data_IF_928985937432
#
_entry.id   IF_928985937432
#
_cell.length_a   1.000
_cell.length_b   1.000
_cell.length_c   1.000
_cell.angle_alpha   90.00
_cell.angle_beta   90.00
_cell.angle_gamma   90.00
#
_symmetry.space_group_name_H-M   'P 1'
#
loop_
_entity.id
_entity.type
_entity.pdbx_description
1 polymer ?
#
# COMPACT_ATOMS: atom_id res chain seq x y z
N UNK A 1 31.58 54.74 -15.00
CA UNK A 1 29.62 54.89 -15.25
C UNK A 1 29.91 53.34 -15.34
N UNK A 2 28.82 53.17 -14.50
CA UNK A 2 27.74 52.42 -14.35
C UNK A 2 26.68 51.34 -15.28
N UNK A 3 27.15 50.54 -15.96
CA UNK A 3 25.90 49.96 -17.08
C UNK A 3 25.22 48.69 -16.02
N UNK A 4 24.74 49.13 -15.72
CA UNK A 4 23.80 47.95 -14.72
C UNK A 4 22.36 49.01 -14.49
N UNK A 5 21.25 49.21 -15.84
CA UNK A 5 20.17 49.35 -15.52
C UNK A 5 18.98 49.45 -16.67
N UNK A 6 19.18 48.44 -16.79
CA UNK A 6 17.95 47.64 -18.12
C UNK A 6 17.36 46.43 -17.08
N UNK A 7 17.70 45.73 -16.69
CA UNK A 7 17.17 43.82 -16.38
C UNK A 7 16.25 44.84 -14.91
N UNK A 8 15.82 45.58 -14.51
CA UNK A 8 15.17 46.12 -12.94
C UNK A 8 13.93 46.24 -13.09
N UNK A 9 13.18 46.94 -14.49
CA UNK A 9 12.55 47.39 -14.65
C UNK A 9 11.17 47.61 -14.71
N UNK A 10 10.71 46.26 -14.67
CA UNK A 10 9.47 44.98 -14.19
C UNK A 10 9.13 44.85 -13.12
N UNK A 11 9.64 45.91 -11.63
CA UNK A 11 9.71 45.10 -10.28
C UNK A 11 8.20 46.08 -9.98
N UNK A 12 7.38 45.38 -9.11
CA UNK A 12 6.01 45.53 -8.30
C UNK A 12 6.96 46.53 -6.55
N UNK A 13 7.82 46.57 -6.20
CA UNK A 13 8.18 47.17 -4.86
C UNK A 13 7.40 48.17 -4.74
N UNK A 14 7.37 48.89 -5.58
CA UNK A 14 7.00 50.78 -5.46
C UNK A 14 5.53 50.68 -5.87
N UNK A 15 5.28 49.68 -6.42
CA UNK A 15 3.80 49.56 -6.59
C UNK A 15 2.72 48.63 -5.93
N UNK A 16 2.97 48.11 -4.84
CA UNK A 16 2.27 47.57 -4.16
C UNK A 16 2.81 47.42 -2.33
N UNK A 17 1.97 47.22 -1.31
CA UNK A 17 2.75 47.29 -0.05
C UNK A 17 3.95 46.02 0.00
N UNK A 18 5.00 46.27 0.84
CA UNK A 18 6.54 45.41 1.02
C UNK A 18 6.07 44.27 1.33
N UNK A 19 5.00 43.73 1.87
CA UNK A 19 4.71 42.12 2.25
C UNK A 19 4.26 41.26 1.03
N UNK A 20 3.69 42.19 0.47
CA UNK A 20 3.82 41.56 -1.28
C UNK A 20 4.77 41.42 -2.41
N UNK A 21 6.08 41.57 -1.50
CA UNK A 21 6.95 41.04 -2.42
C UNK A 21 7.28 39.64 -2.61
N UNK A 22 7.25 38.88 -3.98
CA UNK A 22 7.49 38.35 -4.75
C UNK A 22 6.10 37.10 -5.00
N UNK A 23 5.36 38.01 -4.21
CA UNK A 23 3.55 37.44 -4.33
C UNK A 23 3.28 36.94 -5.84
N UNK A 24 2.67 36.27 -6.00
CA UNK A 24 2.69 35.30 -7.44
C UNK A 24 0.94 34.55 -7.09
N UNK A 25 0.10 34.11 -8.18
CA UNK A 25 -0.96 33.60 -7.88
C UNK A 25 -2.24 33.40 -7.03
N UNK A 26 -2.23 35.07 -6.82
CA UNK A 26 -3.56 35.25 -6.13
C UNK A 26 -4.58 36.24 -6.74
N UNK A 27 -5.36 36.04 -6.71
CA UNK A 27 -6.75 35.94 -7.93
C UNK A 27 -6.51 37.61 -8.18
N UNK A 28 -6.73 38.64 -7.73
CA UNK A 28 -6.73 40.12 -7.97
C UNK A 28 -5.74 40.82 -6.60
N UNK A 29 -4.57 41.17 -6.90
CA UNK A 29 -3.62 41.78 -5.37
C UNK A 29 -3.77 43.22 -5.22
N UNK A 30 -4.68 43.77 -6.19
CA UNK A 30 -5.32 44.97 -5.68
C UNK A 30 -6.00 44.92 -4.15
N UNK A 31 -6.99 43.81 -4.09
CA UNK A 31 -8.70 43.96 -3.36
C UNK A 31 -7.53 44.22 -1.68
N UNK A 32 -6.35 43.06 -1.56
CA UNK A 32 -5.67 43.57 -0.52
C UNK A 32 -4.94 44.73 0.15
N UNK A 33 -5.14 45.67 -0.78
CA UNK A 33 -4.78 47.26 -0.94
C UNK A 33 -5.12 48.25 -0.47
N UNK A 34 -6.82 47.44 -0.47
CA UNK A 34 -7.96 48.77 -0.16
C UNK A 34 -8.67 48.17 1.17
N UNK A 35 -8.45 47.25 1.44
CA UNK A 35 -9.45 46.48 2.50
C UNK A 35 -9.54 46.85 3.80
N UNK A 36 -8.98 48.02 4.18
CA UNK A 36 -9.17 48.69 5.41
C UNK A 36 -10.14 49.96 5.12
N UNK A 37 -11.06 49.91 3.71
CA UNK A 37 -11.80 50.35 3.90
C UNK A 37 -13.07 49.76 4.06
N UNK A 38 -13.77 50.91 4.94
CA UNK A 38 -15.30 50.23 5.85
C UNK A 38 -16.28 48.75 4.94
N UNK A 39 -16.37 49.33 3.45
CA UNK A 39 -16.59 48.83 2.64
C UNK A 39 -16.56 47.73 2.12
N UNK A 40 -14.91 47.57 1.83
CA UNK A 40 -14.12 46.29 1.76
C UNK A 40 -13.90 45.52 2.17
N UNK A 41 -13.93 46.12 3.54
CA UNK A 41 -13.97 45.32 5.10
C UNK A 41 -14.88 44.74 5.20
N UNK A 42 -16.02 45.03 5.07
CA UNK A 42 -17.36 44.13 5.29
C UNK A 42 -17.41 43.07 4.05
N UNK A 43 -17.02 43.68 2.84
CA UNK A 43 -17.11 42.46 1.78
C UNK A 43 -15.94 41.42 2.14
N UNK A 44 -15.27 41.35 2.82
CA UNK A 44 -13.87 40.42 3.38
C UNK A 44 -15.09 39.40 4.64
N UNK A 45 -15.69 39.98 5.42
CA UNK A 45 -16.25 39.55 6.78
C UNK A 45 -17.39 38.87 5.58
N UNK A 46 -18.14 39.22 4.97
CA UNK A 46 -19.10 38.54 4.16
C UNK A 46 -18.54 37.42 3.46
N UNK A 47 -17.20 37.55 2.87
CA UNK A 47 -16.67 36.51 2.19
C UNK A 47 -15.94 35.02 3.03
N UNK A 48 -15.78 35.75 3.88
CA UNK A 48 -15.36 34.53 5.18
C UNK A 48 -16.06 34.08 5.83
N UNK A 49 -17.41 34.68 5.90
CA UNK A 49 -18.60 33.72 6.24
C UNK A 49 -18.93 32.72 5.22
N UNK A 50 -18.74 33.48 3.58
CA UNK A 50 -19.73 32.46 2.93
C UNK A 50 -18.67 31.51 2.78
N UNK A 51 -17.57 31.75 2.58
CA UNK A 51 -16.22 30.05 2.49
C UNK A 51 -16.49 29.34 3.90
N UNK A 52 -17.30 30.09 4.82
CA UNK A 52 -18.00 28.80 6.32
C UNK A 52 -16.49 28.45 7.24
N UNK A 53 -16.60 27.50 7.36
CA UNK A 53 -15.47 27.24 8.47
C UNK A 53 -15.28 27.38 9.90
N UNK A 54 -15.93 29.04 9.81
CA UNK A 54 -15.88 30.37 11.08
C UNK A 54 -17.35 30.15 11.54
N UNK A 55 -17.00 30.28 12.71
CA UNK A 55 -18.12 30.56 14.16
C UNK A 55 -18.55 32.09 14.01
N UNK A 56 -17.16 32.97 14.18
CA UNK A 56 -17.29 34.40 14.45
C UNK A 56 -17.17 35.07 12.98
N UNK A 57 -17.61 36.49 13.50
CA UNK A 57 -17.07 37.36 12.10
C UNK A 57 -15.84 37.18 12.07
N UNK A 58 -14.75 37.29 11.00
CA UNK A 58 -13.36 37.61 10.77
C UNK A 58 -13.04 38.10 9.48
N UNK A 59 -11.67 39.05 10.08
CA UNK A 59 -11.19 39.15 8.46
C UNK A 59 -9.77 39.39 8.64
N UNK A 60 -9.25 38.62 7.89
CA UNK A 60 -7.71 38.39 7.48
C UNK A 60 -6.53 39.47 7.80
N UNK A 61 -5.70 38.69 8.34
CA UNK A 61 -4.66 40.11 8.94
C UNK A 61 -4.09 40.68 7.44
N UNK A 62 -4.32 42.21 8.06
CA UNK A 62 -3.31 43.62 6.85
C UNK A 62 -2.05 42.93 6.04
N UNK A 63 -1.21 42.01 5.93
CA UNK A 63 -0.28 41.59 5.71
C UNK A 63 -0.40 40.10 5.05
N UNK A 64 -1.54 40.25 4.94
CA UNK A 64 -2.04 38.55 4.04
C UNK A 64 -2.69 38.75 3.03
N UNK A 65 -2.26 38.37 1.50
CA UNK A 65 -3.15 37.89 0.15
C UNK A 65 -3.98 36.68 0.88
N UNK A 66 -3.53 35.68 0.69
CA UNK A 66 -3.99 34.58 0.36
C UNK A 66 -4.66 34.22 2.67
N UNK A 67 -5.59 33.03 2.66
CA UNK A 67 -5.79 32.70 3.42
C UNK A 67 -4.47 32.41 4.63
N UNK A 68 -4.86 32.69 6.00
CA UNK A 68 -3.58 32.29 6.87
C UNK A 68 -3.86 30.04 7.17
N UNK A 69 -2.37 30.14 7.19
CA UNK A 69 -2.63 28.34 7.07
C UNK A 69 -3.14 27.52 7.88
N UNK A 70 -3.71 27.82 8.80
CA UNK A 70 -4.57 27.54 10.20
C UNK A 70 -6.01 27.78 9.54
N UNK A 71 -6.45 28.37 8.88
CA UNK A 71 -7.82 28.56 8.08
C UNK A 71 -8.15 27.88 6.78
N UNK A 72 -7.04 27.81 6.24
CA UNK A 72 -6.46 26.69 5.10
C UNK A 72 -6.97 25.51 5.16
N UNK A 73 -5.58 25.11 6.58
CA UNK A 73 -6.14 23.80 6.74
C UNK A 73 -7.70 23.48 7.51
N UNK A 74 -8.04 24.17 8.18
CA UNK A 74 -9.12 24.24 8.91
C UNK A 74 -10.40 23.78 7.69
N UNK A 75 -10.68 24.67 6.47
CA UNK A 75 -11.59 24.43 5.66
C UNK A 75 -10.86 23.41 4.86
N UNK A 76 -9.84 23.12 4.42
CA UNK A 76 -9.43 21.54 3.50
C UNK A 76 -10.17 20.57 4.85
N UNK A 77 -9.85 20.45 6.02
CA UNK A 77 -10.34 19.12 6.83
C UNK A 77 -11.57 19.37 6.99
N UNK A 78 -12.42 20.40 6.64
CA UNK A 78 -13.84 20.63 6.38
C UNK A 78 -14.71 20.32 5.00
N UNK A 79 -13.81 20.16 4.39
CA UNK A 79 -14.10 19.73 2.87
C UNK A 79 -14.61 18.00 2.95
N UNK A 80 -16.01 18.05 2.33
CA UNK A 80 -16.38 17.22 2.39
C UNK A 80 -15.97 16.26 0.96
N UNK A 81 -15.60 15.07 1.52
CA UNK A 81 -14.86 14.00 0.07
C UNK A 81 -15.46 14.38 -1.26
N UNK A 82 -14.96 14.22 -2.28
CA UNK A 82 -16.26 13.99 -3.14
C UNK A 82 -16.94 12.48 -4.08
N UNK A 83 -16.48 11.73 -3.08
CA UNK A 83 -16.82 10.55 -2.99
C UNK A 83 -18.11 10.45 -1.47
N UNK A 84 -19.61 10.60 -1.59
CA UNK A 84 -20.30 10.28 -0.19
C UNK A 84 -20.53 8.88 -0.16
N UNK A 85 -20.59 8.14 1.04
CA UNK A 85 -21.17 6.61 0.71
C UNK A 85 -20.14 5.72 0.23
N UNK A 86 -19.05 4.93 0.60
CA UNK A 86 -18.21 4.40 -0.60
C UNK A 86 -19.04 2.99 0.11
N UNK A 87 -18.96 2.51 -0.60
CA UNK A 87 -20.12 1.03 -0.96
C UNK A 87 -18.90 -0.16 -1.02
N UNK A 88 -17.41 -0.10 -2.20
CA UNK A 88 -16.64 -0.82 -2.09
C UNK A 88 -15.28 -1.06 -1.00
N UNK A 89 -14.50 -1.96 -0.23
CA UNK A 89 -13.92 -2.14 0.48
C UNK A 89 -12.51 -0.94 -0.46
N UNK A 90 -11.93 -0.90 -1.70
CA UNK A 90 -11.29 0.32 -2.59
C UNK A 90 -11.61 1.48 -2.63
N UNK A 91 -13.33 1.58 -2.14
CA UNK A 91 -13.70 3.07 -2.29
C UNK A 91 -13.28 3.43 -0.62
N UNK A 92 -13.25 2.74 0.54
CA UNK A 92 -12.85 2.92 1.99
C UNK A 92 -11.38 3.80 1.83
N UNK A 93 -10.54 3.00 1.38
CA UNK A 93 -9.13 2.91 0.85
C UNK A 93 -8.61 4.40 0.24
N UNK A 94 -9.42 4.43 -0.64
CA UNK A 94 -8.95 5.71 -1.59
C UNK A 94 -9.61 6.85 -0.64
N UNK A 95 -10.79 7.02 0.14
CA UNK A 95 -10.85 7.82 1.12
C UNK A 95 -9.95 8.18 2.51
N UNK A 96 -9.16 6.71 2.64
CA UNK A 96 -8.24 6.90 3.52
C UNK A 96 -6.80 7.50 3.03
N UNK A 97 -6.06 7.33 1.53
CA UNK A 97 -5.39 7.78 1.16
C UNK A 97 -5.71 9.39 0.78
N UNK A 98 -6.73 9.93 0.21
CA UNK A 98 -6.73 11.18 0.83
C UNK A 98 -6.76 12.12 1.88
N UNK A 99 -6.70 10.92 2.90
CA UNK A 99 -6.89 11.45 4.27
C UNK A 99 -5.30 12.08 4.82
N UNK A 100 -4.55 10.87 3.93
CA UNK A 100 -3.22 10.65 4.25
C UNK A 100 -1.90 11.78 3.59
N UNK A 101 -1.93 11.42 2.35
CA UNK A 101 -0.93 11.43 1.18
C UNK A 101 -1.47 12.52 0.63
N UNK A 102 -2.85 13.50 0.40
CA UNK A 102 -3.38 14.65 0.18
C UNK A 102 -4.03 15.56 1.41
N UNK A 103 -2.99 15.46 2.49
CA UNK A 103 -3.42 16.31 3.74
C UNK A 103 -3.16 17.61 3.45
N UNK A 104 -3.58 18.54 4.21
CA UNK A 104 -3.08 20.09 4.11
C UNK A 104 -1.81 20.01 4.08
N UNK A 105 -0.64 20.44 3.37
CA UNK A 105 0.93 21.06 3.31
C UNK A 105 1.09 19.86 4.32
N UNK A 106 0.98 18.07 3.88
CA UNK A 106 1.51 16.98 4.25
C UNK A 106 2.83 16.50 3.63
N UNK A 107 3.60 16.10 3.99
CA UNK A 107 4.52 15.84 3.62
C UNK A 107 5.04 14.21 3.39
N UNK A 108 4.16 13.27 3.40
CA UNK A 108 4.01 11.81 3.27
C UNK A 108 3.93 11.58 1.96
N UNK A 109 4.89 10.47 1.75
CA UNK A 109 4.89 9.87 -0.07
C UNK A 109 4.15 8.18 0.25
N UNK A 110 2.96 8.20 -0.56
CA UNK A 110 2.76 7.08 -0.63
C UNK A 110 4.09 5.93 -0.73
N UNK A 111 3.87 5.01 -0.61
CA UNK A 111 4.70 3.61 -0.45
C UNK A 111 4.16 2.86 -1.81
N UNK A 112 4.75 1.69 -1.82
CA UNK A 112 4.93 1.17 -3.07
C UNK A 112 3.84 -0.05 -2.55
N UNK A 113 4.08 -0.32 -0.91
CA UNK A 113 2.49 -1.56 -0.23
C UNK A 113 1.80 -0.72 -0.30
N UNK A 114 1.70 0.69 -0.29
CA UNK A 114 0.50 1.40 -0.22
C UNK A 114 -0.59 1.05 -1.59
N UNK A 115 -0.04 0.90 -2.70
CA UNK A 115 -0.10 0.85 -3.90
C UNK A 115 -0.59 -0.67 -4.23
N UNK A 116 0.27 -1.58 -3.58
CA UNK A 116 0.48 -2.87 -4.08
C UNK A 116 -1.24 -3.48 -3.48
N UNK A 117 -1.71 -2.77 -2.10
CA UNK A 117 -2.94 -2.54 -1.01
C UNK A 117 -4.08 -2.12 -2.05
N UNK A 118 -4.33 -1.04 -3.00
CA UNK A 118 -5.07 -0.45 -3.69
C UNK A 118 -4.98 -1.32 -4.98
N UNK A 119 -4.18 -2.51 -5.44
CA UNK A 119 -4.52 -3.36 -6.78
C UNK A 119 -5.10 -4.50 -5.77
N UNK A 120 -4.84 -5.12 -4.67
CA UNK A 120 -5.72 -6.20 -4.24
C UNK A 120 -6.88 -6.00 -3.50
N UNK A 121 -7.18 -4.30 -3.59
CA UNK A 121 -8.62 -4.65 -3.38
C UNK A 121 -9.45 -3.90 -4.41
N UNK A 122 -9.17 -4.70 -5.25
CA UNK A 122 -9.79 -4.49 -6.67
C UNK A 122 -11.00 -5.45 -7.12
N UNK A 123 -12.35 -5.23 -6.75
CA UNK A 123 -13.39 -6.34 -6.98
C UNK A 123 -14.37 -6.08 -8.31
N UNK A 124 -14.38 -4.57 -8.53
CA UNK A 124 -15.35 -4.33 -9.84
C UNK A 124 -14.72 -3.58 -10.59
N UNK A 125 -14.69 -3.24 -12.34
CA UNK A 125 -14.23 -2.38 -13.07
C UNK A 125 -14.19 -0.92 -12.61
N UNK A 126 -14.59 -0.65 -11.66
CA UNK A 126 -14.86 0.64 -11.23
C UNK A 126 -13.94 1.10 -9.92
N UNK A 127 -13.28 -0.34 -9.58
CA UNK A 127 -12.09 -0.30 -8.62
C UNK A 127 -10.61 -0.18 -9.24
N UNK A 128 -10.81 -0.81 -10.44
CA UNK A 128 -9.62 -0.63 -11.41
C UNK A 128 -9.45 0.33 -11.47
N UNK A 129 -10.49 1.20 -12.00
CA UNK A 129 -10.35 2.62 -12.48
C UNK A 129 -10.13 3.99 -11.07
N UNK A 130 -10.17 3.01 -10.01
CA UNK A 130 -9.44 4.14 -9.11
C UNK A 130 -8.12 3.46 -9.19
N UNK A 131 -7.80 2.53 -8.94
CA UNK A 131 -6.40 1.71 -8.77
C UNK A 131 -5.44 2.43 -9.91
N UNK A 132 -5.89 2.21 -11.14
CA UNK A 132 -5.03 3.24 -11.95
C UNK A 132 -4.74 4.77 -12.01
N UNK A 133 -5.77 5.40 -11.38
CA UNK A 133 -5.74 7.04 -10.77
C UNK A 133 -4.72 6.98 -9.90
N UNK A 134 -4.56 6.06 -8.54
CA UNK A 134 -3.49 6.01 -8.03
C UNK A 134 -1.92 5.54 -8.32
N UNK A 135 -1.92 4.82 -9.16
CA UNK A 135 -0.88 4.83 -9.58
C UNK A 135 -0.20 5.74 -10.79
N UNK A 136 -0.91 6.34 -11.69
CA UNK A 136 -0.80 7.72 -12.08
C UNK A 136 -0.16 8.75 -11.16
N UNK A 137 -1.06 8.41 -10.02
CA UNK A 137 -0.55 9.61 -8.89
C UNK A 137 1.24 9.40 -8.36
N UNK A 138 1.13 8.63 -8.26
CA UNK A 138 2.54 7.55 -7.34
C UNK A 138 3.10 8.18 -8.48
N UNK A 139 3.50 7.54 -9.54
CA UNK A 139 4.44 8.00 -10.96
C UNK A 139 4.58 9.51 -11.14
N UNK A 140 3.34 10.52 -11.64
CA UNK A 140 3.39 11.40 -11.86
C UNK A 140 3.58 12.58 -11.24
N UNK A 141 2.87 12.63 -10.03
CA UNK A 141 2.97 13.06 -8.53
C UNK A 141 3.65 12.92 -7.47
N UNK A 142 3.70 11.90 -7.40
CA UNK A 142 4.82 11.43 -6.23
C UNK A 142 6.29 10.97 -6.43
N UNK A 143 6.34 10.48 -7.65
CA UNK A 143 7.81 10.28 -8.56
C UNK A 143 8.62 8.88 -7.90
N UNK A 144 7.25 7.84 -7.12
CA UNK A 144 7.99 6.61 -6.51
C UNK A 144 8.44 5.83 -7.59
N UNK A 145 9.50 5.03 -7.29
CA UNK A 145 9.65 3.93 -8.00
C UNK A 145 8.90 2.50 -7.83
N UNK A 146 8.24 1.96 -8.72
CA UNK A 146 7.67 0.82 -8.34
C UNK A 146 8.62 -0.48 -8.18
N UNK A 147 8.23 -1.34 -7.37
CA UNK A 147 8.80 -2.75 -6.80
C UNK A 147 9.08 -3.78 -8.38
N UNK A 148 9.35 -4.81 -8.27
CA UNK A 148 9.84 -5.82 -9.06
C UNK A 148 8.18 -6.08 -9.62
N UNK A 149 7.56 -6.78 -8.06
CA UNK A 149 6.48 -7.21 -8.39
C UNK A 149 5.38 -6.99 -8.42
N UNK A 150 5.53 -5.25 -8.70
CA UNK A 150 4.32 -4.41 -9.10
C UNK A 150 4.09 -4.76 -10.36
N UNK A 151 4.31 -4.96 -11.83
CA UNK A 151 3.53 -5.52 -12.62
C UNK A 151 2.66 -6.98 -12.36
N UNK A 152 3.21 -7.91 -11.33
CA UNK A 152 2.14 -9.04 -11.53
C UNK A 152 0.87 -8.94 -10.85
N UNK A 153 1.52 -8.10 -9.48
CA UNK A 153 0.54 -7.47 -8.58
C UNK A 153 -0.74 -6.99 -9.54
N UNK A 154 -0.33 -5.74 -10.26
CA UNK A 154 -1.49 -5.02 -11.26
C UNK A 154 -1.82 -6.00 -12.53
N UNK A 155 -0.84 -7.24 -12.87
CA UNK A 155 -1.74 -8.15 -13.43
C UNK A 155 -3.10 -8.85 -13.09
N UNK A 156 -2.31 -9.41 -12.02
CA UNK A 156 -3.27 -9.87 -11.50
C UNK A 156 -4.89 -9.37 -10.96
N UNK A 157 -4.53 -7.55 -10.51
CA UNK A 157 -5.60 -7.16 -10.47
C UNK A 157 -6.61 -6.78 -12.08
N UNK A 158 -5.86 -6.81 -13.48
CA UNK A 158 -6.39 -6.59 -13.73
C UNK A 158 -7.47 -7.84 -14.30
N UNK A 159 -6.78 -9.33 -14.38
CA UNK A 159 -6.89 -10.38 -14.20
C UNK A 159 -8.46 -11.12 -13.56
N UNK A 160 -8.90 -10.34 -12.18
CA UNK A 160 -10.10 -10.34 -11.59
C UNK A 160 -11.17 -9.57 -11.94
N UNK A 161 -10.86 -8.35 -13.07
CA UNK A 161 -11.94 -8.37 -14.02
C UNK A 161 -12.11 -8.52 -15.14
N UNK A 162 -11.42 -9.34 -15.46
CA UNK A 162 -11.42 -10.19 -16.85
C UNK A 162 -10.53 -8.76 -17.99
N UNK A 163 -9.93 -7.27 -17.65
CA UNK A 163 -9.69 -6.34 -17.99
C UNK A 163 -8.17 -6.90 -18.98
N UNK A 164 -8.30 -7.75 -19.42
CA UNK A 164 -6.65 -8.63 -20.44
C UNK A 164 -6.20 -7.01 -21.44
N UNK A 165 -7.34 -6.24 -21.35
CA UNK A 165 -6.87 -4.94 -22.20
C UNK A 165 -5.97 -4.03 -21.70
N UNK A 166 -6.29 -3.66 -20.64
CA UNK A 166 -5.61 -3.04 -19.74
C UNK A 166 -4.12 -3.51 -19.57
N UNK A 167 -4.05 -4.90 -19.24
CA UNK A 167 -2.31 -5.52 -19.09
C UNK A 167 -1.53 -5.56 -20.62
N UNK A 168 -2.19 -5.52 -21.68
CA UNK A 168 -1.42 -5.77 -22.68
C UNK A 168 -1.06 -3.99 -23.19
N UNK A 169 -1.88 -3.41 -23.02
CA UNK A 169 -1.61 -1.81 -22.82
C UNK A 169 -0.39 -1.36 -22.04
N UNK A 170 -0.43 -1.72 -20.88
CA UNK A 170 0.66 -1.49 -19.72
C UNK A 170 2.43 -2.38 -20.30
N UNK A 171 2.34 -3.17 -21.24
CA UNK A 171 3.33 -4.02 -21.41
C UNK A 171 3.76 -2.81 -22.77
N UNK A 172 3.12 -2.59 -23.38
CA UNK A 172 3.61 -1.72 -24.90
C UNK A 172 4.01 -0.21 -24.12
N UNK A 173 3.65 0.34 -23.21
CA UNK A 173 3.97 1.31 -22.17
C UNK A 173 4.58 1.52 -20.82
N UNK A 174 5.51 0.07 -20.75
CA UNK A 174 5.85 0.10 -18.94
C UNK A 174 6.68 1.19 -18.92
N UNK A 175 7.94 1.23 -19.76
CA UNK A 175 8.76 2.73 -18.88
C UNK A 175 7.81 3.62 -18.89
N UNK A 176 7.04 4.21 -19.20
CA UNK A 176 6.26 5.11 -19.28
C UNK A 176 5.43 5.24 -17.86
N UNK A 177 4.71 4.05 -17.81
CA UNK A 177 3.50 3.79 -16.43
C UNK A 177 4.38 4.05 -15.23
N UNK A 178 6.21 3.19 -15.78
CA UNK A 178 7.11 3.16 -14.49
C UNK A 178 7.33 1.45 -13.88
N UNK A 179 6.64 0.70 -14.79
CA UNK A 179 6.88 -0.57 -14.51
C UNK A 179 8.18 -0.68 -15.05
N UNK A 180 9.47 -0.90 -14.23
CA UNK A 180 10.80 -1.04 -15.10
C UNK A 180 11.17 -2.57 -14.85
N UNK A 181 10.64 -3.47 -14.45
CA UNK A 181 10.56 -4.61 -14.34
C UNK A 181 9.08 -5.34 -14.76
N UNK A 182 9.43 -6.14 -15.14
CA UNK A 182 8.08 -7.07 -16.23
C UNK A 182 8.72 -8.42 -16.45
N UNK A 183 8.22 -10.08 -15.33
CA UNK A 183 8.95 -10.69 -15.68
C UNK A 183 8.07 -11.15 -17.12
N UNK A 184 9.27 -12.17 -17.96
CA UNK A 184 9.00 -12.79 -18.98
C UNK A 184 7.87 -13.82 -19.04
N UNK A 185 7.64 -14.59 -17.89
CA UNK A 185 6.03 -14.75 -17.87
C UNK A 185 5.33 -14.33 -18.26
N UNK A 186 4.77 -13.36 -17.75
CA UNK A 186 3.82 -11.93 -17.45
C UNK A 186 3.94 -11.64 -19.12
N UNK A 187 4.93 -11.24 -19.86
CA UNK A 187 5.37 -10.89 -21.42
C UNK A 187 4.28 -12.42 -22.24
N UNK A 188 4.97 -12.97 -22.11
CA UNK A 188 4.31 -14.32 -22.64
C UNK A 188 3.29 -14.63 -22.51
N UNK A 189 2.22 -14.28 -21.34
CA UNK A 189 1.07 -14.66 -20.89
C UNK A 189 0.64 -13.82 -21.67
N UNK A 190 0.50 -12.39 -21.50
CA UNK A 190 -0.45 -11.49 -22.49
C UNK A 190 0.32 -10.98 -24.04
N UNK A 191 1.63 -11.99 -24.68
CA UNK A 191 1.22 -12.11 -26.02
C UNK A 191 0.70 -13.31 -26.02
N UNK A 192 0.46 -14.35 -25.54
CA UNK A 192 -0.16 -15.66 -25.94
C UNK A 192 0.83 -16.48 -26.19
N UNK A 193 2.19 -16.31 -25.92
CA UNK A 193 2.95 -17.69 -26.21
C UNK A 193 3.11 -18.48 -25.26
N UNK A 194 2.59 -18.49 -24.05
CA UNK A 194 1.92 -18.66 -22.81
C UNK A 194 0.66 -18.53 -22.38
N UNK A 195 -0.21 -20.00 -21.47
CA UNK A 195 -1.20 -20.03 -21.01
C UNK A 195 -1.63 -19.66 -19.56
N UNK A 196 -0.24 -19.28 -18.31
CA UNK A 196 -0.02 -18.65 -17.41
C UNK A 196 1.03 -17.80 -17.37
N UNK A 197 1.03 -16.70 -15.87
CA UNK A 197 1.78 -15.82 -16.19
C UNK A 197 2.56 -16.07 -14.51
N UNK A 198 1.78 -16.63 -13.87
CA UNK A 198 2.70 -17.27 -12.53
C UNK A 198 2.12 -18.58 -12.06
N UNK A 199 3.44 -19.19 -11.22
CA UNK A 199 3.67 -20.44 -10.46
C UNK A 199 3.58 -20.19 -9.14
N UNK A 200 2.85 -21.04 -8.25
CA UNK A 200 2.35 -20.49 -6.84
C UNK A 200 3.56 -21.06 -6.26
N UNK A 201 4.55 -20.10 -5.11
CA UNK A 201 5.22 -21.08 -4.67
C UNK A 201 4.66 -21.96 -3.58
N UNK A 202 3.84 -21.56 -2.99
CA UNK A 202 2.96 -22.40 -1.92
C UNK A 202 2.44 -23.92 -2.24
N UNK A 203 1.36 -23.68 -3.21
CA UNK A 203 1.09 -24.68 -4.05
C UNK A 203 1.10 -25.34 -5.42
N UNK A 204 2.26 -24.78 -6.05
CA UNK A 204 3.08 -25.82 -6.86
C UNK A 204 2.06 -25.40 -8.19
N UNK A 205 0.90 -25.00 -8.04
CA UNK A 205 0.04 -24.52 -9.42
C UNK A 205 0.19 -23.13 -10.29
N UNK A 206 -0.51 -23.46 -11.41
CA UNK A 206 -0.11 -22.15 -12.27
C UNK A 206 -1.69 -21.32 -12.43
N UNK A 207 -1.25 -20.31 -12.61
CA UNK A 207 -2.42 -19.09 -13.21
C UNK A 207 -2.51 -18.60 -14.06
N UNK A 208 -3.83 -18.54 -14.60
CA UNK A 208 -4.85 -18.98 -13.60
C UNK A 208 -5.59 -19.77 -14.06
N UNK A 209 -6.49 -20.55 -13.35
CA UNK A 209 -6.81 -21.65 -12.36
C UNK A 209 -7.43 -22.77 -13.59
N UNK A 210 -7.92 -21.81 -14.32
CA UNK A 210 -8.54 -22.99 -15.70
C UNK A 210 -7.54 -23.62 -16.14
N UNK A 211 -6.27 -23.05 -16.64
CA UNK A 211 -5.09 -23.83 -16.96
C UNK A 211 -4.11 -24.63 -16.32
N UNK A 212 -5.02 -24.62 -14.81
CA UNK A 212 -3.84 -25.48 -13.92
C UNK A 212 -4.71 -26.95 -14.23
N UNK A 213 -6.03 -27.01 -14.42
CA UNK A 213 -6.50 -28.29 -14.97
C UNK A 213 -6.00 -29.38 -15.52
N UNK A 214 -5.74 -28.67 -16.78
CA UNK A 214 -5.24 -29.10 -18.04
C UNK A 214 -3.56 -29.19 -17.80
N UNK A 215 -2.66 -28.75 -17.13
CA UNK A 215 -1.61 -28.81 -17.01
C UNK A 215 -1.21 -29.54 -15.29
N UNK A 216 -1.47 -29.47 -14.41
CA UNK A 216 -1.22 -30.36 -13.43
C UNK A 216 -1.71 -31.56 -13.12
N UNK A 217 -3.03 -31.86 -14.09
CA UNK A 217 -3.08 -33.55 -14.13
C UNK A 217 -2.02 -33.89 -15.20
N UNK A 218 -1.35 -33.27 -16.72
CA UNK A 218 -0.29 -34.20 -17.06
C UNK A 218 1.20 -33.92 -16.52
N UNK A 219 1.18 -33.38 -15.22
CA UNK A 219 2.52 -33.37 -14.26
C UNK A 219 1.85 -34.91 -13.20
N UNK A 220 1.10 -34.91 -12.38
CA UNK A 220 0.52 -35.65 -11.58
C UNK A 220 0.53 -37.01 -12.75
N UNK A 221 -0.04 -37.64 -13.97
CA UNK A 221 -0.01 -38.30 -14.65
C UNK A 221 1.36 -38.60 -14.97
N UNK A 222 2.31 -38.05 -15.58
CA UNK A 222 3.59 -37.95 -16.38
C UNK A 222 3.92 -38.26 -14.89
N UNK A 223 4.19 -38.62 -13.39
CA UNK A 223 4.89 -38.68 -12.37
C UNK A 223 4.97 -40.54 -12.16
N UNK A 224 3.79 -40.69 -12.35
CA UNK A 224 3.09 -42.27 -12.54
C UNK A 224 3.84 -43.13 -13.25
N UNK A 225 4.52 -42.25 -14.69
CA UNK A 225 5.00 -43.20 -15.80
C UNK A 225 6.05 -43.45 -15.89
N UNK A 226 7.16 -42.74 -15.00
CA UNK A 226 8.31 -42.71 -14.95
C UNK A 226 9.36 -43.66 -13.95
N UNK A 227 8.18 -44.51 -12.98
CA UNK A 227 8.88 -45.06 -12.01
C UNK A 227 8.79 -47.11 -12.21
N UNK A 228 9.22 -47.07 -13.95
CA UNK A 228 8.74 -48.17 -14.44
C UNK A 228 9.83 -48.80 -15.57
N UNK A 229 10.63 -48.73 -15.26
CA UNK A 229 11.77 -49.62 -16.03
C UNK A 229 12.63 -49.73 -15.68
N UNK A 230 13.97 -50.35 -15.69
CA UNK A 230 15.61 -50.50 -15.20
C UNK A 230 15.44 -51.42 -13.67
N UNK A 231 15.07 -52.61 -13.69
CA UNK A 231 15.31 -53.55 -12.30
C UNK A 231 16.53 -54.56 -12.91
N UNK A 232 17.23 -54.87 -12.18
CA UNK A 232 18.03 -55.81 -12.25
C UNK A 232 19.10 -56.33 -13.53
N UNK A 233 20.56 -56.51 -13.38
CA UNK A 233 21.39 -57.38 -13.99
C UNK A 233 22.52 -57.27 -12.30
N UNK A 234 22.64 -57.96 -11.74
CA UNK A 234 23.85 -58.68 -10.86
C UNK A 234 25.00 -58.95 -11.49
N UNK A 235 26.16 -58.59 -10.98
CA UNK A 235 27.85 -59.11 -11.45
C UNK A 235 28.46 -58.41 -10.69
N UNK A 236 29.43 -59.28 -10.62
CA UNK A 236 30.95 -58.75 -9.27
C UNK A 236 32.42 -59.00 -9.73
N UNK A 237 33.42 -58.35 -9.62
CA UNK A 237 34.66 -58.24 -8.75
C UNK A 237 35.32 -57.02 -9.31
N UNK A 238 35.70 -56.44 -8.60
CA UNK A 238 36.89 -56.46 -7.37
C UNK A 238 38.24 -56.15 -7.86
N UNK A 239 38.62 -55.39 -7.45
CA UNK A 239 40.12 -55.30 -6.95
C UNK A 239 40.98 -54.11 -6.23
N UNK A 240 41.63 -54.04 -5.41
CA UNK A 240 42.58 -53.28 -4.45
C UNK A 240 43.46 -52.88 -4.41
N UNK A 241 44.12 -52.08 -3.67
CA UNK A 241 45.74 -51.23 -3.53
C UNK A 241 45.89 -49.88 -3.83
N UNK A 242 46.78 -48.88 -3.53
CA UNK A 242 47.12 -48.94 -2.38
C UNK A 242 47.27 -47.37 -1.64
N UNK A 243 47.30 -47.38 -0.29
CA UNK A 243 48.81 -46.03 0.14
C UNK A 243 48.83 -45.42 -0.09
N UNK A 244 49.22 -44.08 0.51
CA UNK A 244 49.52 -43.61 1.78
C UNK A 244 49.67 -41.93 2.09
N UNK A 245 49.94 -41.15 2.95
CA UNK A 245 49.91 -41.31 4.62
C UNK A 245 49.08 -40.28 5.43
N UNK A 246 49.76 -40.81 7.06
CA UNK A 246 49.32 -39.76 8.27
C UNK A 246 49.06 -38.06 8.01
N UNK A 247 48.58 -37.59 8.94
CA UNK A 247 48.57 -37.99 9.95
C UNK A 247 47.06 -36.96 11.20
N UNK A 248 45.97 -37.41 12.04
CA UNK A 248 46.80 -37.96 13.44
C UNK A 248 47.92 -36.71 13.99
N UNK A 249 47.15 -36.59 15.48
CA UNK A 249 46.22 -37.51 16.13
C UNK A 249 45.52 -36.39 17.69
N UNK A 250 44.56 -37.33 17.61
CA UNK A 250 43.71 -36.71 19.43
C UNK A 250 43.89 -36.11 20.13
N UNK A 251 42.74 -35.94 21.30
CA UNK A 251 41.24 -36.55 21.45
C UNK A 251 40.63 -35.86 23.01
N UNK A 252 39.63 -35.61 22.99
CA UNK A 252 38.80 -35.95 24.16
C UNK A 252 37.10 -35.15 23.89
N UNK A 253 36.27 -35.65 24.05
CA UNK A 253 35.49 -36.17 25.34
C UNK A 253 34.86 -35.57 26.00
N UNK A 254 33.49 -35.19 26.21
CA UNK A 254 32.15 -36.07 26.23
C UNK A 254 31.27 -35.18 25.39
N UNK A 255 29.67 -35.69 25.70
CA UNK A 255 29.26 -36.96 25.92
C UNK A 255 27.90 -36.99 24.70
N UNK A 256 27.28 -37.77 24.67
CA UNK A 256 26.02 -38.49 24.11
C UNK A 256 25.07 -37.47 24.03
N UNK A 257 23.95 -37.96 23.61
CA UNK A 257 23.16 -38.81 23.20
C UNK A 257 22.27 -39.45 21.79
N UNK A 258 22.13 -40.53 21.24
CA UNK A 258 21.17 -40.67 20.18
C UNK A 258 19.82 -40.85 20.75
N UNK A 259 19.24 -40.92 19.51
CA UNK A 259 17.62 -41.33 19.19
C UNK A 259 16.51 -40.76 18.65
N UNK A 260 16.24 -40.83 17.39
CA UNK A 260 14.97 -40.80 16.63
C UNK A 260 13.28 -41.28 17.85
N UNK A 261 12.71 -40.93 17.53
CA UNK A 261 10.87 -41.06 17.91
C UNK A 261 9.89 -40.26 16.75
N UNK A 262 9.54 -40.90 16.31
CA UNK A 262 7.93 -40.37 15.40
C UNK A 262 6.90 -40.45 16.44
N UNK A 263 5.54 -39.00 16.29
CA UNK A 263 4.49 -39.96 16.89
C UNK A 263 4.26 -39.57 18.08
N UNK A 264 3.34 -37.70 18.24
CA UNK A 264 2.55 -37.29 19.13
C UNK A 264 2.17 -36.59 19.11
N UNK A 265 0.31 -37.39 18.45
CA UNK A 265 -0.31 -36.63 18.39
C UNK A 265 -1.47 -36.73 19.50
N UNK A 266 -1.49 -37.05 20.53
CA UNK A 266 -2.32 -37.11 21.78
C UNK A 266 -1.80 -35.83 22.60
N UNK A 267 -0.87 -35.76 22.25
CA UNK A 267 -0.70 -33.88 23.68
C UNK A 267 -1.35 -32.82 23.43
N UNK A 268 -1.57 -32.85 22.29
CA UNK A 268 -2.11 -31.42 21.59
C UNK A 268 -3.88 -31.44 21.93
N UNK A 269 -4.75 -32.57 22.04
CA UNK A 269 -5.89 -32.59 22.39
C UNK A 269 -5.92 -31.89 24.64
N UNK A 270 -5.21 -32.23 25.36
CA UNK A 270 -5.00 -32.24 26.91
C UNK A 270 -4.76 -30.87 26.96
N UNK A 271 -4.00 -30.33 25.69
CA UNK A 271 -3.96 -28.61 25.61
C UNK A 271 -4.56 -28.35 25.47
N UNK A 272 -5.43 -28.26 24.69
CA UNK A 272 -6.87 -27.65 24.10
C UNK A 272 -7.53 -27.74 25.28
N UNK A 273 -8.15 -29.12 25.66
CA UNK A 273 -8.96 -28.81 27.04
C UNK A 273 -8.76 -28.51 27.80
N UNK A 274 -7.22 -28.42 28.26
CA UNK A 274 -6.85 -27.18 29.06
C UNK A 274 -7.56 -25.80 28.82
N UNK A 275 -6.79 -25.30 27.77
CA UNK A 275 -7.42 -24.00 27.74
C UNK A 275 -8.64 -23.63 27.50
N UNK A 276 -9.59 -24.57 26.92
CA UNK A 276 -11.46 -24.14 27.09
C UNK A 276 -11.65 -24.38 28.48
N UNK A 277 -11.36 -24.84 29.29
CA UNK A 277 -11.77 -24.91 31.12
C UNK A 277 -10.89 -24.11 31.67
N UNK A 278 -10.01 -23.14 31.20
CA UNK A 278 -9.40 -22.25 31.71
C UNK A 278 -10.50 -20.87 30.82
N UNK A 279 -10.95 -20.87 29.88
CA UNK A 279 -11.63 -20.03 29.40
C UNK A 279 -13.23 -19.87 29.64
N UNK A 280 -13.59 -21.38 29.97
CA UNK A 280 -14.38 -21.09 31.00
C UNK A 280 -14.67 -20.59 32.16
N UNK A 281 -13.95 -20.72 33.13
CA UNK A 281 -13.37 -20.25 34.54
C UNK A 281 -13.29 -18.62 34.26
N UNK A 282 -12.71 -18.19 33.36
CA UNK A 282 -12.78 -16.95 33.14
C UNK A 282 -14.25 -15.81 32.56
N UNK A 283 -14.79 -16.52 31.90
CA UNK A 283 -16.38 -16.30 31.59
C UNK A 283 -17.00 -16.57 32.91
N UNK A 284 -17.05 -17.59 33.90
CA UNK A 284 -17.87 -17.24 35.25
C UNK A 284 -17.68 -16.30 35.77
N UNK A 285 -15.83 -15.89 36.11
CA UNK A 285 -15.46 -14.69 36.94
C UNK A 285 -15.90 -13.50 36.53
N UNK A 286 -15.92 -13.02 35.30
CA UNK A 286 -16.25 -11.75 34.41
C UNK A 286 -17.83 -12.47 34.83
N UNK A 287 -18.68 -13.06 34.66
CA UNK A 287 -20.02 -13.01 35.06
C UNK A 287 -20.92 -13.03 36.64
N UNK A 288 -19.90 -13.35 37.36
CA UNK A 288 -20.04 -13.28 38.98
C UNK A 288 -19.59 -12.30 39.33
N UNK A 289 -18.52 -11.44 38.61
CA UNK A 289 -18.62 -10.29 39.50
C UNK A 289 -18.99 -8.96 39.09
N UNK A 290 -20.82 -9.21 38.46
CA UNK A 290 -21.32 -8.00 37.84
C UNK A 290 -22.68 -7.20 38.42
N UNK A 291 -22.72 -7.48 39.94
CA UNK A 291 -23.31 -6.86 40.68
C UNK A 291 -23.69 -6.66 41.73
N UNK A 292 -23.14 -5.82 43.04
CA UNK A 292 -24.06 -5.47 44.37
C UNK A 292 -22.52 -4.27 45.09
N UNK A 293 -22.87 -3.60 45.41
CA UNK A 293 -24.26 -2.42 45.90
C UNK A 293 -24.04 -1.54 47.09
N UNK A 294 -24.04 -0.76 46.50
CA UNK A 294 -24.31 0.22 47.82
C UNK A 294 -24.56 1.83 47.43
N UNK A 295 -25.04 2.23 48.31
CA UNK A 295 -26.20 3.67 48.24
C UNK A 295 -25.70 4.57 49.31
N UNK A 296 -24.83 5.64 48.84
CA UNK A 296 -24.01 6.64 50.22
C UNK A 296 -24.77 7.54 50.26
N UNK A 297 -25.93 8.47 51.28
CA UNK A 297 -26.42 9.43 51.18
C UNK A 297 -25.03 10.83 51.72
N UNK A 298 -24.74 11.71 51.02
CA UNK A 298 -24.53 13.04 51.71
C UNK A 298 -24.94 14.32 51.50
N UNK A 299 -25.72 14.94 52.42
CA UNK A 299 -26.36 16.26 52.45
C UNK A 299 -25.09 17.08 51.86
N UNK A 300 -24.92 18.06 51.28
CA UNK A 300 -24.92 19.80 51.88
C UNK A 300 -25.67 20.45 50.43
#
# INVERSE_FOLDING_TARGET
MLCASQVLLASLRYRRPYWMLFLKGADNWKIYTVIQQPDHQRTEMLYQAWLGGLDRPYVRPKCMAHQPVWLSKKRHALQKARLEGPETSMEKYVLEWYKRFHSFEGTERPTIEDLHIAFDLVERPLDLSYACQLLNQCRNHYYVRLGDDSFEIFLEACLRVDRKDCASYALEHADALGFWNVSDNCRRYLTGEQTWYRRSPVDLLYYPLEENAERNAAVTSGAAASATIASDKVGAQERVAEATQTGATTLAAEASAEAEAEGDVEATDDEIARLQAELEALEEEMSTGGGEGNGGKYRR
#
